data_IF_133251647380
#
_entry.id   IF_133251647380
#
_cell.length_a   1.000
_cell.length_b   1.000
_cell.length_c   1.000
_cell.angle_alpha   90.00
_cell.angle_beta   90.00
_cell.angle_gamma   90.00
#
_symmetry.space_group_name_H-M   'P 1'
#
loop_
_entity.id
_entity.type
_entity.pdbx_description
1 polymer ?
#
# COMPACT_ATOMS: atom_id res chain seq x y z
N UNK A 1 -5.22 30.25 -6.26
CA UNK A 1 -4.33 29.30 -7.46
C UNK A 1 -5.72 29.33 -8.15
N UNK A 2 -6.88 28.53 -7.75
CA UNK A 2 -8.51 28.27 -8.22
C UNK A 2 -8.94 29.28 -8.49
N UNK A 3 -9.12 30.71 -8.40
CA UNK A 3 -10.04 31.69 -8.33
C UNK A 3 -8.93 33.27 -9.75
N UNK A 4 -7.76 32.18 -9.80
CA UNK A 4 -7.08 33.08 -11.06
C UNK A 4 -6.20 32.54 -11.79
N UNK A 5 -6.30 31.38 -11.90
CA UNK A 5 -5.46 30.66 -13.14
C UNK A 5 -6.57 29.21 -13.06
N UNK A 6 -7.59 29.36 -12.83
CA UNK A 6 -8.88 28.49 -13.56
C UNK A 6 -8.40 27.08 -13.28
N UNK A 7 -7.40 26.81 -12.05
CA UNK A 7 -7.00 25.68 -11.42
C UNK A 7 -7.94 24.76 -11.21
N UNK A 8 -8.23 23.17 -11.53
CA UNK A 8 -9.19 22.43 -10.59
C UNK A 8 -8.52 21.33 -9.96
N UNK A 9 -9.27 21.47 -8.65
CA UNK A 9 -8.76 20.53 -7.31
C UNK A 9 -9.09 19.39 -7.65
N UNK A 10 -7.61 18.33 -7.48
CA UNK A 10 -7.82 16.86 -7.66
C UNK A 10 -7.34 16.24 -6.12
N UNK A 11 -7.68 15.25 -5.93
CA UNK A 11 -6.74 14.56 -5.38
C UNK A 11 -5.68 14.20 -5.12
N UNK A 12 -4.93 14.73 -4.14
CA UNK A 12 -3.40 14.37 -4.36
C UNK A 12 -2.74 13.12 -5.18
N UNK A 13 -3.02 12.33 -4.51
CA UNK A 13 -2.81 10.52 -5.02
C UNK A 13 -3.31 10.86 -6.57
N UNK A 14 -4.31 11.15 -7.33
CA UNK A 14 -4.50 10.71 -8.66
C UNK A 14 -3.28 11.39 -9.62
N UNK A 15 -3.28 12.61 -9.09
CA UNK A 15 -1.97 13.59 -9.44
C UNK A 15 -0.66 13.20 -9.60
N UNK A 16 -0.40 11.82 -8.30
CA UNK A 16 1.18 11.24 -8.18
C UNK A 16 0.30 9.93 -9.27
N UNK A 17 -0.27 8.98 -9.34
CA UNK A 17 -0.57 8.27 -9.60
C UNK A 17 -1.10 8.39 -11.42
N UNK A 18 -1.43 9.57 -11.80
CA UNK A 18 -1.30 10.08 -13.17
C UNK A 18 0.30 9.98 -13.88
N UNK A 19 0.75 11.08 -12.82
CA UNK A 19 1.78 11.16 -13.22
C UNK A 19 2.74 10.13 -13.72
N UNK A 20 3.07 9.05 -12.72
CA UNK A 20 4.12 8.12 -12.86
C UNK A 20 3.22 7.11 -13.86
N UNK A 21 2.35 7.01 -14.60
CA UNK A 21 1.49 6.28 -15.56
C UNK A 21 1.49 5.02 -14.82
N UNK A 22 0.82 5.04 -13.36
CA UNK A 22 0.76 3.64 -12.70
C UNK A 22 -0.66 2.66 -13.56
N UNK A 23 -1.34 3.74 -14.11
CA UNK A 23 -2.22 3.09 -14.94
C UNK A 23 -2.25 1.58 -15.82
N UNK A 24 -1.03 2.20 -16.44
CA UNK A 24 -0.53 1.23 -17.33
C UNK A 24 0.43 -0.19 -16.90
N UNK A 25 1.48 0.32 -15.55
CA UNK A 25 2.49 -0.57 -14.84
C UNK A 25 1.28 -1.71 -14.32
N UNK A 26 0.27 -1.09 -13.64
CA UNK A 26 -0.35 -2.26 -13.07
C UNK A 26 -1.06 -3.41 -13.71
N UNK A 27 -1.47 -2.66 -14.93
CA UNK A 27 -1.91 -4.15 -15.90
C UNK A 27 -1.26 -4.79 -16.49
N UNK A 28 -0.01 -4.89 -15.66
CA UNK A 28 1.04 -5.88 -16.44
C UNK A 28 1.46 -6.31 -14.94
N UNK A 29 0.81 -6.22 -13.50
CA UNK A 29 1.48 -7.00 -12.24
C UNK A 29 0.35 -8.10 -12.25
N UNK A 30 1.00 -9.02 -11.26
CA UNK A 30 -0.01 -10.22 -10.77
C UNK A 30 -0.56 -9.64 -9.68
N UNK A 31 0.57 -8.76 -8.87
CA UNK A 31 0.16 -8.36 -7.68
C UNK A 31 0.32 -6.78 -7.40
N UNK A 32 -0.07 -6.24 -6.34
CA UNK A 32 0.53 -4.61 -6.23
C UNK A 32 0.65 -4.62 -4.17
N UNK A 33 1.98 -4.04 -3.84
CA UNK A 33 2.31 -3.81 -2.49
C UNK A 33 2.15 -1.87 -2.68
N UNK A 34 1.41 -1.78 -1.46
CA UNK A 34 1.10 -0.53 -0.85
C UNK A 34 1.20 -0.30 0.13
N UNK A 35 1.87 0.69 1.13
CA UNK A 35 1.81 1.56 2.61
C UNK A 35 1.80 2.83 2.77
N UNK A 36 2.01 3.06 3.67
CA UNK A 36 2.38 4.37 4.39
C UNK A 36 2.46 3.93 6.02
N UNK A 37 2.57 4.98 6.72
CA UNK A 37 3.07 5.01 8.03
C UNK A 37 2.12 4.49 9.18
N UNK A 38 0.58 4.68 8.93
CA UNK A 38 -0.14 4.53 9.55
C UNK A 38 -1.55 4.44 8.35
N UNK A 39 -2.27 3.66 8.53
CA UNK A 39 -3.36 3.04 7.82
C UNK A 39 -4.57 3.30 8.91
N UNK A 40 -6.01 4.10 8.91
CA UNK A 40 -6.29 4.42 9.21
C UNK A 40 -7.56 4.84 8.74
N UNK A 41 -9.16 4.91 8.98
CA UNK A 41 -9.99 5.75 8.67
C UNK A 41 -10.09 7.09 7.41
N UNK A 42 -8.81 7.82 7.70
CA UNK A 42 -8.30 8.67 6.78
C UNK A 42 -7.84 8.26 5.84
N UNK A 43 -7.32 7.32 5.75
CA UNK A 43 -6.95 6.41 4.49
C UNK A 43 -7.73 6.36 3.33
N UNK A 44 -8.96 6.29 3.30
CA UNK A 44 -10.05 6.10 2.45
C UNK A 44 -10.30 7.60 2.04
N UNK A 45 -9.88 8.35 2.25
CA UNK A 45 -10.24 9.71 1.98
C UNK A 45 -9.36 10.23 1.11
N UNK A 46 -8.49 9.21 0.48
CA UNK A 46 -7.66 10.02 -0.92
C UNK A 46 -6.03 9.83 -0.50
N UNK A 47 -5.71 9.43 0.71
CA UNK A 47 -4.15 8.93 0.79
C UNK A 47 -3.99 7.53 -0.19
N UNK A 48 -2.44 7.41 -0.05
CA UNK A 48 -1.69 6.58 -1.05
C UNK A 48 -2.51 4.82 -1.35
N UNK A 49 -2.90 4.46 -0.39
CA UNK A 49 -3.26 3.08 -0.47
C UNK A 49 -4.78 3.40 -1.30
N UNK A 50 -5.56 3.93 -0.90
CA UNK A 50 -6.83 4.04 -0.99
C UNK A 50 -6.68 4.43 -2.95
N UNK A 51 -5.87 5.70 -3.78
CA UNK A 51 -5.85 5.46 -4.80
C UNK A 51 -5.25 4.47 -5.73
N UNK A 52 -4.39 3.26 -4.80
CA UNK A 52 -3.46 2.66 -5.28
C UNK A 52 -4.62 1.39 -5.73
N UNK A 53 -5.59 0.61 -4.68
CA UNK A 53 -6.83 -0.07 -4.33
C UNK A 53 -7.42 -0.09 -5.42
N UNK A 54 -7.86 1.56 -5.94
CA UNK A 54 -9.14 1.72 -6.61
C UNK A 54 -8.46 1.71 -8.06
N UNK A 55 -6.66 1.66 -8.47
CA UNK A 55 -6.68 2.13 -9.79
C UNK A 55 -6.45 0.67 -9.92
N UNK A 56 -5.92 -0.60 -9.39
CA UNK A 56 -5.32 -2.00 -9.48
C UNK A 56 -6.72 -2.75 -9.29
N UNK A 57 -8.29 -2.68 -8.81
CA UNK A 57 -9.30 -3.17 -8.99
C UNK A 57 -9.94 -3.01 -10.00
N UNK A 58 -9.52 -1.93 -10.88
CA UNK A 58 -10.27 -1.90 -12.38
C UNK A 58 -9.66 -3.16 -12.94
N UNK A 59 -8.29 -3.24 -12.94
CA UNK A 59 -7.72 -4.69 -13.70
C UNK A 59 -7.74 -5.61 -13.11
N UNK A 60 -8.69 -6.32 -11.94
CA UNK A 60 -8.13 -7.30 -11.58
C UNK A 60 -7.44 -7.74 -10.15
N UNK A 61 -6.56 -6.74 -10.30
CA UNK A 61 -5.12 -7.07 -9.66
C UNK A 61 -5.38 -6.77 -8.48
N UNK A 62 -4.93 -7.58 -7.46
CA UNK A 62 -4.65 -8.05 -6.23
C UNK A 62 -3.70 -7.24 -5.44
N UNK A 63 -4.15 -6.33 -4.50
CA UNK A 63 -3.41 -4.98 -3.39
C UNK A 63 -3.17 -6.00 -2.15
N UNK A 64 -1.89 -5.88 -1.82
CA UNK A 64 -1.24 -5.81 -0.31
C UNK A 64 -1.35 -4.80 0.01
N UNK A 65 -1.61 -4.15 1.27
CA UNK A 65 -1.60 -3.16 2.42
C UNK A 65 -0.34 -3.13 3.71
N UNK A 66 0.73 -2.92 3.26
CA UNK A 66 1.85 -3.45 4.42
C UNK A 66 1.61 -1.95 4.92
N UNK A 67 1.96 -1.62 6.43
CA UNK A 67 2.50 -0.33 7.04
C UNK A 67 2.47 -0.35 8.11
N UNK A 68 3.06 0.68 8.53
CA UNK A 68 4.08 0.82 9.83
C UNK A 68 2.77 0.53 10.68
N UNK A 69 1.71 0.78 11.04
CA UNK A 69 0.57 0.54 12.37
C UNK A 69 -0.92 0.29 11.09
N UNK A 70 -1.64 -0.35 11.85
CA UNK A 70 -3.19 -0.60 11.37
C UNK A 70 -3.78 0.35 12.45
N UNK A 71 -4.60 0.74 12.25
CA UNK A 71 -5.67 1.57 13.22
C UNK A 71 -7.38 1.46 12.55
N UNK A 72 -8.25 1.68 13.30
CA UNK A 72 -9.49 1.61 13.41
C UNK A 72 -10.11 2.32 12.13
N UNK A 73 -10.72 1.84 11.61
CA UNK A 73 -11.40 1.84 9.67
C UNK A 73 -10.55 1.57 8.82
N UNK A 74 -9.09 1.05 8.91
CA UNK A 74 -8.39 0.80 7.84
C UNK A 74 -9.31 -0.17 6.86
N UNK A 75 -10.00 -1.46 7.31
CA UNK A 75 -10.72 -2.05 7.14
C UNK A 75 -11.68 -1.86 6.19
N UNK A 76 -11.72 -0.74 6.01
CA UNK A 76 -12.66 0.44 4.89
C UNK A 76 -11.92 0.57 3.35
N UNK A 77 -10.70 -0.04 3.50
CA UNK A 77 -10.14 0.33 1.96
C UNK A 77 -10.09 -1.32 1.42
N UNK A 78 -10.70 -2.33 2.34
CA UNK A 78 -11.39 -3.47 1.36
C UNK A 78 -12.35 -2.93 0.24
N UNK A 79 -12.92 -2.08 0.56
CA UNK A 79 -14.42 -1.92 -0.33
C UNK A 79 -13.26 -0.71 -1.96
N UNK A 80 -12.19 -0.78 -1.41
CA UNK A 80 -11.26 0.18 -2.45
C UNK A 80 -10.26 -0.88 -3.38
N UNK A 81 -10.04 -2.57 -3.00
CA UNK A 81 -9.94 -3.43 -3.90
C UNK A 81 -8.35 -3.97 -2.59
N UNK A 82 -8.51 -3.80 -2.00
CA UNK A 82 -6.84 -4.01 -0.61
C UNK A 82 -7.46 -5.09 0.06
N UNK A 83 -6.76 -6.23 -0.71
CA UNK A 83 -7.35 -7.55 -0.57
C UNK A 83 -6.92 -8.14 1.05
N UNK A 84 -5.46 -7.49 1.54
CA UNK A 84 -4.98 -7.95 3.14
C UNK A 84 -4.07 -6.79 3.70
N UNK A 85 -4.41 -6.83 4.93
CA UNK A 85 -3.57 -5.68 5.73
C UNK A 85 -2.24 -6.23 6.78
N UNK A 86 -1.24 -5.93 6.56
CA UNK A 86 0.03 -6.11 7.42
C UNK A 86 0.62 -4.47 8.04
N UNK A 87 0.57 -4.96 9.34
CA UNK A 87 1.45 -4.19 10.62
C UNK A 87 3.09 -4.83 10.49
N UNK A 88 3.76 -3.97 10.67
CA UNK A 88 5.21 -4.28 9.81
C UNK A 88 5.81 -4.09 11.93
N UNK A 89 4.62 -4.12 12.39
CA UNK A 89 5.32 -4.19 14.13
C UNK A 89 5.38 -5.50 14.67
N UNK A 90 6.28 -5.94 15.14
CA UNK A 90 6.72 -7.62 15.28
C UNK A 90 6.59 -7.35 17.01
N UNK A 91 6.56 -6.40 17.84
CA UNK A 91 6.18 -6.48 19.62
C UNK A 91 5.81 -4.85 19.45
N UNK A 92 5.14 -4.66 20.82
CA UNK A 92 5.04 -3.69 21.55
C UNK A 92 6.54 -2.99 21.64
N UNK A 93 6.89 -1.83 21.34
CA UNK A 93 7.85 -1.02 21.48
C UNK A 93 7.91 0.79 21.30
N UNK A 94 8.68 1.53 21.80
CA UNK A 94 7.74 2.97 21.73
C UNK A 94 8.02 3.32 20.42
N UNK A 95 7.63 4.32 19.90
CA UNK A 95 7.08 4.82 18.64
C UNK A 95 8.91 4.87 17.92
N UNK A 96 10.18 5.51 18.56
CA UNK A 96 11.49 6.27 18.29
C UNK A 96 11.94 4.79 18.11
N UNK A 97 12.12 3.87 18.87
CA UNK A 97 12.42 2.39 18.57
C UNK A 97 11.94 1.74 17.02
N UNK A 98 10.67 2.12 17.28
CA UNK A 98 9.68 1.45 15.73
C UNK A 98 9.97 2.31 14.73
N UNK A 99 10.25 3.52 14.70
CA UNK A 99 11.00 4.08 13.77
C UNK A 99 12.75 4.01 13.26
N UNK A 100 13.17 3.94 14.66
CA UNK A 100 14.55 3.47 14.56
C UNK A 100 14.82 2.14 13.35
N UNK A 101 13.84 1.16 13.64
CA UNK A 101 14.05 0.21 13.49
C UNK A 101 13.14 -0.25 11.66
N UNK A 102 12.64 0.65 11.28
CA UNK A 102 11.64 0.50 10.28
C UNK A 102 12.08 -0.48 9.34
N UNK A 103 13.17 -0.37 8.89
CA UNK A 103 13.94 -0.82 7.87
C UNK A 103 13.96 -2.70 7.93
N UNK A 104 14.25 -2.75 8.89
CA UNK A 104 14.39 -4.37 9.35
C UNK A 104 12.79 -4.77 10.05
N UNK A 105 12.21 -3.88 10.18
CA UNK A 105 10.64 -4.30 10.60
C UNK A 105 9.67 -4.93 8.79
N UNK A 106 10.21 -4.00 8.23
CA UNK A 106 9.68 -3.67 6.96
C UNK A 106 9.92 -4.94 6.47
N UNK A 107 11.58 -5.18 6.14
CA UNK A 107 12.36 -6.70 5.49
C UNK A 107 11.50 -7.67 6.00
N UNK A 108 11.20 -7.88 7.48
CA UNK A 108 11.17 -9.47 8.15
C UNK A 108 9.54 -9.43 7.41
N UNK A 109 9.02 -8.53 7.77
CA UNK A 109 7.63 -8.68 7.07
C UNK A 109 7.01 -9.33 5.87
N UNK A 110 8.07 -7.97 4.72
CA UNK A 110 7.86 -8.52 3.28
C UNK A 110 8.26 -9.72 2.71
N UNK A 111 9.78 -10.36 3.79
CA UNK A 111 10.18 -11.63 3.44
C UNK A 111 9.24 -12.72 3.88
N UNK A 112 8.62 -12.84 4.52
CA UNK A 112 7.70 -13.63 5.50
C UNK A 112 6.42 -13.91 4.57
N UNK A 113 6.11 -12.39 4.21
CA UNK A 113 4.82 -12.53 3.23
C UNK A 113 5.26 -13.54 1.97
N UNK A 114 6.12 -12.55 1.27
CA UNK A 114 6.89 -13.26 0.27
C UNK A 114 7.27 -14.91 0.26
N UNK A 115 7.83 -15.38 0.84
CA UNK A 115 7.96 -16.71 1.85
C UNK A 115 7.09 -17.69 1.05
N UNK A 116 5.41 -17.08 2.44
CA UNK A 116 3.96 -17.83 1.64
C UNK A 116 3.68 -18.05 0.33
N UNK A 117 3.75 -16.16 -0.26
CA UNK A 117 3.09 -16.49 -1.71
C UNK A 117 3.70 -17.44 -2.37
N UNK A 118 5.24 -17.44 -2.68
CA UNK A 118 6.25 -18.65 -3.03
C UNK A 118 5.62 -19.64 -3.06
N UNK A 119 5.17 -20.15 -1.80
CA UNK A 119 4.62 -21.34 -1.75
C UNK A 119 3.74 -21.93 -2.13
N UNK A 120 3.33 -20.96 -1.77
CA UNK A 120 1.39 -21.20 -2.41
C UNK A 120 1.02 -21.47 -3.83
N UNK A 121 2.11 -20.62 -4.56
CA UNK A 121 1.86 -20.56 -6.12
C UNK A 121 3.11 -21.47 -6.60
N UNK A 122 4.05 -22.21 -6.47
CA UNK A 122 4.69 -22.99 -6.16
C UNK A 122 6.20 -22.27 -7.34
N UNK A 123 6.08 -21.05 -7.01
CA UNK A 123 7.28 -20.16 -7.95
C UNK A 123 8.18 -19.79 -6.70
N UNK A 124 8.89 -21.02 -6.32
CA UNK A 124 10.02 -20.15 -5.31
C UNK A 124 10.90 -19.56 -6.16
N UNK A 125 10.97 -18.38 -5.72
CA UNK A 125 11.77 -17.09 -6.19
C UNK A 125 12.20 -16.35 -4.71
N UNK A 126 13.40 -16.62 -4.56
CA UNK A 126 14.02 -16.17 -3.41
C UNK A 126 14.83 -14.70 -3.52
N UNK A 127 13.81 -13.68 -2.51
CA UNK A 127 13.81 -12.25 -2.46
C UNK A 127 15.21 -11.89 -2.18
N UNK A 128 15.67 -11.52 -3.06
CA UNK A 128 16.84 -11.06 -3.32
C UNK A 128 16.60 -9.75 -3.13
N UNK A 129 16.65 -9.18 -1.48
CA UNK A 129 16.83 -8.15 -0.90
C UNK A 129 18.37 -7.56 -0.85
#
# INVERSE_FOLDING_TARGET
>A
MIAFLQAKLKPGIDIILDLIDFENEVKKADLVITGEGKTDIQTSYGKAPMGVGLRAKKHGVPVICISGSLDQGHENLEKHGICAFFSIMDKPQSLEVAIENTDRLMEETVKTLWNYISYLTGKYIPLLL
#
